data_IF_582266539120
#
_entry.id   IF_582266539120
#
_cell.length_a   1.000
_cell.length_b   1.000
_cell.length_c   1.000
_cell.angle_alpha   90.00
_cell.angle_beta   90.00
_cell.angle_gamma   90.00
#
_symmetry.space_group_name_H-M   'P 1'
#
loop_
_entity.id
_entity.type
_entity.pdbx_description
1 polymer ?
#
# COMPACT_ATOMS: atom_id res chain seq x y z
N UNK A 1 35.37 17.79 -11.12
CA UNK A 1 34.50 16.57 -11.87
C UNK A 1 34.50 15.29 -10.72
N UNK A 2 35.82 14.71 -10.78
CA UNK A 2 36.06 13.26 -10.50
C UNK A 2 35.38 13.29 -8.48
N UNK A 3 35.87 14.18 -8.34
CA UNK A 3 35.16 14.39 -6.48
C UNK A 3 33.72 14.25 -6.91
N UNK A 4 33.27 15.45 -7.20
CA UNK A 4 31.31 15.42 -7.52
C UNK A 4 30.83 14.32 -7.93
N UNK A 5 31.70 13.53 -9.07
CA UNK A 5 30.93 12.32 -9.74
C UNK A 5 30.62 11.33 -8.72
N UNK A 6 32.30 11.11 -7.80
CA UNK A 6 31.88 10.05 -6.32
C UNK A 6 30.86 10.72 -5.67
N UNK A 7 30.73 11.88 -4.83
CA UNK A 7 30.11 12.36 -4.15
C UNK A 7 28.45 11.85 -4.58
N UNK A 8 27.64 12.52 -5.93
CA UNK A 8 26.87 11.87 -6.21
C UNK A 8 26.34 10.57 -6.45
N UNK A 9 27.48 9.81 -6.90
CA UNK A 9 27.56 8.46 -7.01
C UNK A 9 27.15 7.73 -5.71
N UNK A 10 27.73 7.70 -4.61
CA UNK A 10 27.20 7.47 -3.14
C UNK A 10 25.99 7.90 -2.66
N UNK A 11 25.44 9.20 -2.63
CA UNK A 11 24.83 9.75 -2.19
C UNK A 11 23.27 9.01 -3.06
N UNK A 12 23.18 9.13 -4.67
CA UNK A 12 22.49 8.30 -5.50
C UNK A 12 22.26 6.98 -4.93
N UNK A 13 23.19 6.32 -4.93
CA UNK A 13 23.67 4.81 -4.86
C UNK A 13 23.00 4.19 -3.21
N UNK A 14 23.19 5.01 -2.26
CA UNK A 14 22.41 5.32 -1.03
C UNK A 14 21.07 5.22 -1.20
N UNK A 15 21.10 6.28 -1.51
CA UNK A 15 19.51 6.48 -1.19
C UNK A 15 18.43 5.28 -2.21
N UNK A 16 19.14 5.24 -3.47
CA UNK A 16 18.09 3.95 -3.97
C UNK A 16 18.28 2.64 -3.17
N UNK A 17 19.54 2.15 -2.90
CA UNK A 17 19.48 0.66 -1.89
C UNK A 17 18.30 1.38 -0.38
N UNK A 18 18.14 2.43 -0.01
CA UNK A 18 17.54 2.80 0.95
C UNK A 18 16.24 2.81 0.74
N UNK A 19 15.79 3.51 0.07
CA UNK A 19 14.12 3.51 -0.77
C UNK A 19 13.79 2.30 -1.13
N UNK A 20 14.72 1.29 -1.76
CA UNK A 20 14.42 -0.45 -1.98
C UNK A 20 14.11 -0.87 -1.10
N UNK A 21 15.02 -0.59 0.13
CA UNK A 21 14.73 -1.25 1.37
C UNK A 21 13.78 -0.96 2.18
N UNK A 22 13.01 -0.36 2.00
CA UNK A 22 11.86 0.34 2.34
C UNK A 22 10.98 0.25 1.91
N UNK A 23 10.70 -0.64 0.91
CA UNK A 23 9.89 -1.19 -0.17
C UNK A 23 9.56 -2.62 -0.40
N UNK A 24 11.29 -3.13 -0.26
CA UNK A 24 11.15 -4.44 -0.22
C UNK A 24 10.53 -5.13 1.63
N UNK A 25 10.37 -4.28 2.94
CA UNK A 25 9.33 -4.28 4.13
C UNK A 25 8.09 -4.74 3.65
N UNK A 26 7.75 -4.46 2.25
CA UNK A 26 6.42 -4.50 2.28
C UNK A 26 6.05 -4.49 0.77
N UNK A 27 6.37 -5.70 -0.22
CA UNK A 27 6.36 -5.59 -1.55
C UNK A 27 4.50 -5.68 -1.79
N UNK A 28 3.61 -5.96 -1.11
CA UNK A 28 2.52 -6.23 -1.20
C UNK A 28 1.62 -4.45 -1.19
N UNK A 29 2.24 -4.05 -0.38
CA UNK A 29 1.97 -2.66 -0.05
C UNK A 29 2.36 -1.37 -1.47
N UNK A 30 3.63 -2.05 -1.89
CA UNK A 30 3.66 -1.54 -3.21
C UNK A 30 2.95 -2.07 -4.59
N UNK A 31 2.93 -3.54 -4.15
CA UNK A 31 1.92 -3.86 -5.59
C UNK A 31 0.47 -3.19 -5.15
N UNK A 32 0.05 -2.90 -4.76
CA UNK A 32 -1.49 -1.91 -3.94
C UNK A 32 -1.35 -1.06 -4.21
N UNK A 33 0.09 -0.03 -4.05
CA UNK A 33 -0.20 1.30 -5.10
C UNK A 33 -0.11 1.01 -6.17
N UNK A 34 0.60 0.54 -6.75
CA UNK A 34 0.51 -0.15 -8.30
C UNK A 34 -0.70 -0.22 -9.42
N UNK A 35 -1.79 -1.00 -8.18
CA UNK A 35 -2.82 -1.35 -8.92
C UNK A 35 -4.25 0.13 -8.93
N UNK A 36 -3.62 1.09 -7.92
CA UNK A 36 -4.33 2.33 -7.32
C UNK A 36 -3.66 3.04 -8.48
N UNK A 37 -2.77 3.02 -9.54
CA UNK A 37 -2.03 3.83 -10.59
C UNK A 37 -2.81 3.22 -11.67
N UNK A 38 -2.63 1.57 -12.14
CA UNK A 38 -3.73 1.51 -13.43
C UNK A 38 -5.53 1.65 -13.03
N UNK A 39 -5.44 1.07 -12.07
CA UNK A 39 -6.84 1.79 -11.61
C UNK A 39 -7.64 3.12 -12.17
N UNK A 40 -6.97 4.25 -11.77
CA UNK A 40 -6.87 5.25 -12.44
C UNK A 40 -6.89 5.57 -14.34
N UNK A 41 -5.37 5.14 -14.03
CA UNK A 41 -5.52 5.00 -15.61
C UNK A 41 -6.37 4.51 -16.66
N UNK A 42 -7.17 2.87 -15.85
CA UNK A 42 -8.09 2.70 -16.84
C UNK A 42 -9.29 3.32 -16.68
N UNK A 43 -9.72 3.85 -15.75
CA UNK A 43 -10.63 4.98 -15.99
C UNK A 43 -10.28 6.31 -16.48
N UNK A 44 -9.39 6.66 -16.63
CA UNK A 44 -8.76 7.73 -17.48
C UNK A 44 -8.89 7.91 -18.89
N UNK A 45 -8.21 6.68 -19.50
CA UNK A 45 -8.10 6.39 -20.81
C UNK A 45 -8.90 4.68 -21.05
N UNK A 46 -9.70 5.11 -21.56
CA UNK A 46 -10.80 3.88 -21.76
C UNK A 46 -10.22 2.69 -22.61
N UNK A 47 -9.29 3.20 -23.23
CA UNK A 47 -8.85 2.42 -24.50
C UNK A 47 -8.09 1.14 -23.98
N UNK A 48 -7.05 2.43 -22.88
CA UNK A 48 -6.17 1.14 -22.62
C UNK A 48 -6.61 0.34 -20.97
N UNK A 49 -7.99 0.43 -20.91
CA UNK A 49 -8.38 -0.09 -19.43
C UNK A 49 -8.14 -1.87 -19.44
N UNK A 50 -8.43 -2.62 -20.73
CA UNK A 50 -8.06 -4.06 -20.81
C UNK A 50 -6.76 -4.26 -20.12
N UNK A 51 -5.56 -3.33 -20.97
CA UNK A 51 -4.41 -3.34 -20.71
C UNK A 51 -3.69 -2.78 -19.24
N UNK A 52 -4.27 -2.16 -18.94
CA UNK A 52 -4.15 -1.36 -17.33
C UNK A 52 -5.02 -2.93 -16.41
N UNK A 53 -6.15 -3.58 -16.56
CA UNK A 53 -6.75 -4.31 -15.89
C UNK A 53 -5.47 -5.85 -15.75
N UNK A 54 -4.54 -5.84 -16.76
CA UNK A 54 -3.59 -7.17 -16.89
C UNK A 54 -2.76 -6.69 -15.83
N UNK A 55 -1.87 -5.66 -16.31
CA UNK A 55 -1.23 -5.18 -15.37
C UNK A 55 -1.40 -5.29 -13.92
N UNK A 56 -2.60 -4.71 -13.62
CA UNK A 56 -2.98 -4.81 -12.27
C UNK A 56 -2.75 -6.33 -11.29
N UNK A 57 -3.83 -7.27 -12.38
CA UNK A 57 -3.45 -8.33 -11.90
C UNK A 57 -1.98 -9.40 -11.66
N UNK A 58 -0.57 -8.31 -12.32
CA UNK A 58 0.21 -8.75 -11.99
C UNK A 58 1.25 -7.65 -11.59
N UNK A 59 0.26 -6.71 -10.88
CA UNK A 59 1.06 -6.09 -9.83
C UNK A 59 2.20 -6.26 -8.77
N UNK A 60 1.76 -7.60 -7.80
CA UNK A 60 2.90 -7.89 -7.39
C UNK A 60 4.17 -8.34 -7.97
N UNK A 61 4.62 -9.43 -8.86
CA UNK A 61 5.57 -9.89 -9.58
C UNK A 61 6.20 -8.62 -10.24
N UNK A 62 5.24 -7.19 -10.81
CA UNK A 62 5.83 -6.20 -11.07
C UNK A 62 6.54 -5.41 -9.97
N UNK A 63 6.12 -5.14 -8.61
CA UNK A 63 6.67 -4.63 -7.89
C UNK A 63 8.11 -5.37 -6.87
N UNK A 64 7.78 -6.78 -7.07
CA UNK A 64 9.07 -7.69 -6.61
C UNK A 64 10.28 -7.49 -7.56
N UNK A 65 9.56 -7.25 -9.13
CA UNK A 65 11.16 -7.00 -9.73
C UNK A 65 11.68 -5.40 -9.92
N UNK A 66 10.72 -4.04 -10.00
CA UNK A 66 10.56 -3.15 -9.44
C UNK A 66 12.00 -2.83 -8.18
N UNK A 67 11.36 -3.38 -6.74
CA UNK A 67 12.05 -3.03 -5.78
C UNK A 67 13.32 -3.50 -6.38
N UNK A 68 13.86 -5.12 -7.08
CA UNK A 68 14.88 -5.54 -6.61
C UNK A 68 15.67 -4.79 -7.59
N UNK A 69 15.55 -4.24 -8.44
CA UNK A 69 15.87 -3.02 -9.42
C UNK A 69 16.39 -2.19 -9.11
N UNK A 70 15.56 -1.48 -8.23
CA UNK A 70 16.09 -0.32 -7.42
C UNK A 70 17.06 -0.28 -6.21
N UNK A 71 17.35 -1.41 -5.87
CA UNK A 71 18.32 -1.71 -5.05
C UNK A 71 19.72 -2.22 -5.93
N UNK A 72 19.64 -3.21 -6.72
CA UNK A 72 20.38 -3.31 -7.54
C UNK A 72 21.04 -2.35 -8.41
N UNK A 73 20.39 -1.87 -9.01
CA UNK A 73 21.01 -0.43 -9.51
C UNK A 73 21.90 0.37 -8.19
N UNK A 74 21.08 0.80 -7.42
CA UNK A 74 21.83 1.03 -6.19
C UNK A 74 23.25 0.89 -5.84
N UNK A 75 23.20 -0.32 -5.54
CA UNK A 75 24.59 -1.39 -5.79
C UNK A 75 25.46 -1.27 -6.81
N UNK A 76 25.44 -1.76 -7.49
CA UNK A 76 26.23 -1.92 -9.32
C UNK A 76 26.51 -0.45 -9.74
N UNK A 77 25.87 0.98 -9.45
CA UNK A 77 26.56 2.13 -9.51
C UNK A 77 27.52 2.53 -8.27
N UNK A 78 27.19 2.13 -7.04
CA UNK A 78 28.55 1.62 -5.70
C UNK A 78 29.33 1.27 -6.03
N UNK A 79 29.19 0.16 -6.65
CA UNK A 79 30.50 -0.81 -7.10
C UNK A 79 31.21 -0.64 -8.12
N UNK A 80 30.13 0.25 -9.29
CA UNK A 80 31.22 0.97 -10.36
C UNK A 80 31.47 0.26 -11.10
N UNK A 81 30.58 -1.14 -11.26
CA UNK A 81 30.90 -2.62 -12.42
C UNK A 81 29.38 -2.06 -13.48
N UNK A 82 30.33 -2.24 -14.50
CA UNK A 82 29.35 -2.10 -15.85
C UNK A 82 28.82 -0.35 -16.14
N UNK A 83 29.72 0.29 -15.54
CA UNK A 83 29.02 1.98 -15.45
C UNK A 83 28.24 2.23 -16.59
N UNK A 84 28.42 2.08 -17.90
CA UNK A 84 27.48 2.83 -18.63
C UNK A 84 26.65 1.85 -18.54
N UNK A 85 25.38 0.22 -18.23
CA UNK A 85 24.45 0.17 -18.15
C UNK A 85 23.91 0.35 -16.77
N UNK A 86 24.42 0.71 -15.74
CA UNK A 86 24.21 1.41 -14.98
C UNK A 86 23.58 2.55 -14.45
N UNK A 87 24.70 3.55 -15.11
CA UNK A 87 23.78 4.84 -15.27
C UNK A 87 23.17 4.83 -15.99
N UNK A 88 22.65 4.26 -17.49
CA UNK A 88 21.04 4.05 -18.22
C UNK A 88 20.31 3.82 -17.25
N UNK A 89 20.66 2.46 -16.62
CA UNK A 89 19.16 2.22 -16.19
C UNK A 89 18.89 2.87 -15.08
N UNK A 90 19.71 3.52 -14.05
CA UNK A 90 19.30 4.34 -13.33
C UNK A 90 18.38 5.53 -13.60
N UNK A 91 19.22 6.13 -14.76
CA UNK A 91 18.27 7.11 -15.41
C UNK A 91 16.93 6.70 -16.13
N UNK A 92 16.52 5.47 -16.54
CA UNK A 92 15.71 4.96 -16.66
C UNK A 92 14.72 5.07 -15.93
N UNK A 93 14.84 4.61 -14.54
CA UNK A 93 13.88 4.63 -13.12
C UNK A 93 13.72 5.60 -12.82
N UNK A 94 14.83 6.77 -12.50
CA UNK A 94 14.25 7.82 -12.09
C UNK A 94 13.32 8.86 -12.90
N UNK A 95 13.28 8.68 -14.15
CA UNK A 95 12.41 9.43 -15.29
C UNK A 95 10.85 8.12 -14.84
N UNK A 96 11.22 7.10 -14.69
CA UNK A 96 9.76 6.27 -14.32
C UNK A 96 9.61 6.54 -12.81
N UNK A 97 10.09 6.56 -11.95
CA UNK A 97 9.72 7.80 -10.83
C UNK A 97 9.19 8.29 -10.59
N UNK A 98 10.02 9.73 -11.59
CA UNK A 98 9.13 10.75 -11.67
C UNK A 98 8.26 11.41 -12.26
N UNK A 99 7.89 10.42 -13.70
CA UNK A 99 7.00 10.51 -13.94
C UNK A 99 5.41 9.49 -13.17
N UNK A 100 5.41 8.97 -12.42
CA UNK A 100 4.63 8.49 -11.34
C UNK A 100 4.38 9.11 -10.72
N UNK A 101 5.48 10.45 -9.72
CA UNK A 101 5.29 11.16 -8.55
C UNK A 101 4.48 12.43 -9.00
N UNK A 102 5.05 12.70 -10.40
CA UNK A 102 4.76 14.09 -11.22
C UNK A 102 3.17 13.64 -11.48
N UNK A 103 2.80 12.46 -12.15
CA UNK A 103 1.51 12.45 -12.13
C UNK A 103 0.58 12.25 -11.03
N UNK A 104 1.20 11.75 -10.03
CA UNK A 104 0.56 11.97 -8.49
C UNK A 104 0.13 13.43 -8.10
N UNK A 105 1.62 14.12 -8.05
CA UNK A 105 1.02 14.99 -7.71
C UNK A 105 0.62 16.58 -8.67
N UNK A 106 0.36 16.05 -9.37
CA UNK A 106 -0.61 17.21 -11.00
C UNK A 106 -2.31 16.58 -10.79
N UNK A 107 -2.01 15.61 -10.91
CA UNK A 107 -3.64 15.26 -10.90
C UNK A 107 -4.37 15.08 -9.75
N UNK A 108 -3.72 15.17 -8.78
CA UNK A 108 -4.59 15.23 -7.22
C UNK A 108 -5.23 13.71 -6.97
N UNK A 109 -5.33 12.42 -7.71
CA UNK A 109 -6.24 11.25 -7.66
C UNK A 109 -5.77 10.70 -6.97
N UNK A 110 -4.43 10.47 -6.99
CA UNK A 110 -3.39 9.68 -5.60
C UNK A 110 -2.60 10.52 -4.79
N UNK A 111 -3.13 10.16 -3.42
CA UNK A 111 -2.90 10.98 -2.38
C UNK A 111 -1.61 10.91 -2.11
N UNK A 112 -0.40 9.79 -1.88
CA UNK A 112 0.42 8.97 -1.39
C UNK A 112 0.98 8.25 -2.88
N UNK A 113 2.71 8.56 -3.38
CA UNK A 113 3.13 7.71 -4.41
C UNK A 113 3.54 6.64 -3.79
N UNK A 114 4.08 6.19 -2.36
CA UNK A 114 4.63 4.94 -1.78
C UNK A 114 6.07 4.64 -2.47
N UNK A 115 6.62 6.17 -2.61
CA UNK A 115 8.13 5.97 -3.14
C UNK A 115 8.98 5.53 -1.89
N UNK A 116 8.60 5.93 -0.48
CA UNK A 116 9.40 4.71 0.42
C UNK A 116 8.37 4.03 0.95
N UNK A 117 7.49 3.79 0.63
CA UNK A 117 6.42 2.81 1.70
C UNK A 117 5.64 3.44 2.58
N UNK A 118 4.55 2.58 3.47
CA UNK A 118 3.87 3.60 4.46
C UNK A 118 4.92 3.87 5.44
N UNK A 119 6.19 3.53 5.32
CA UNK A 119 7.15 3.74 7.04
C UNK A 119 7.77 5.02 6.80
N UNK A 120 8.10 5.99 5.57
CA UNK A 120 8.10 7.09 5.65
C UNK A 120 7.26 8.06 4.57
N UNK A 121 5.63 8.61 5.25
CA UNK A 121 4.44 9.27 4.23
C UNK A 121 5.38 10.31 3.67
N UNK A 122 5.55 10.03 2.16
CA UNK A 122 5.54 11.42 1.81
C UNK A 122 4.61 12.07 0.99
N UNK A 123 4.15 13.32 0.90
CA UNK A 123 3.25 13.70 -0.10
C UNK A 123 3.57 13.66 -1.58
N UNK A 124 2.63 13.32 -2.31
CA UNK A 124 2.55 13.49 -3.70
C UNK A 124 4.06 14.70 -4.00
N UNK A 125 3.77 15.97 -3.59
CA UNK A 125 4.90 17.03 -4.06
C UNK A 125 5.61 17.08 -3.43
N UNK A 126 5.82 16.63 -2.16
CA UNK A 126 7.46 15.84 -1.61
C UNK A 126 8.28 14.72 -2.70
N UNK A 127 7.31 13.52 -2.41
CA UNK A 127 8.21 12.36 -3.71
C UNK A 127 8.33 12.95 -4.93
N UNK A 128 7.44 13.99 -5.66
CA UNK A 128 7.82 14.49 -7.11
C UNK A 128 9.60 15.38 -6.65
N UNK A 129 9.11 16.85 -6.07
CA UNK A 129 10.65 17.30 -6.10
C UNK A 129 11.70 16.26 -5.25
N UNK A 130 11.70 15.26 -4.73
CA UNK A 130 13.10 14.85 -4.12
C UNK A 130 13.26 13.93 -5.71
N UNK A 131 12.02 13.14 -6.59
CA UNK A 131 12.74 12.64 -7.69
C UNK A 131 13.33 13.77 -8.62
N UNK A 132 13.06 15.12 -8.79
CA UNK A 132 13.62 15.56 -9.35
C UNK A 132 15.18 15.92 -9.01
N UNK A 133 15.21 16.13 -7.96
CA UNK A 133 17.04 16.56 -6.98
C UNK A 133 17.66 15.13 -7.42
N UNK A 134 16.71 14.35 -7.04
CA UNK A 134 17.59 12.57 -8.00
C UNK A 134 17.88 12.80 -9.65
N UNK A 135 17.05 13.14 -9.99
CA UNK A 135 17.09 13.45 -11.72
C UNK A 135 18.55 14.28 -11.72
N UNK A 136 18.68 15.67 -11.24
CA UNK A 136 19.74 16.09 -11.24
C UNK A 136 21.14 15.62 -11.06
N UNK A 137 21.48 14.69 -9.86
CA UNK A 137 22.78 14.56 -9.14
C UNK A 137 22.64 12.93 -10.12
N UNK A 138 21.33 12.50 -10.79
CA UNK A 138 21.68 10.91 -11.88
C UNK A 138 22.50 11.33 -13.54
N UNK A 139 22.09 12.86 -13.84
CA UNK A 139 22.56 13.43 -15.01
C UNK A 139 23.24 14.09 -14.61
N UNK A 140 24.50 14.01 -13.69
CA UNK A 140 25.99 14.31 -13.41
C UNK A 140 26.61 12.96 -13.26
N UNK A 141 25.97 12.12 -12.98
CA UNK A 141 26.71 10.59 -12.75
C UNK A 141 26.88 10.52 -14.24
N UNK A 142 25.52 10.10 -14.93
CA UNK A 142 25.61 9.96 -16.70
C UNK A 142 26.04 10.70 -17.02
N UNK A 143 27.09 11.95 -17.45
CA UNK A 143 27.63 12.98 -18.07
C UNK A 143 28.90 12.26 -17.41
N UNK A 144 28.95 12.36 -16.12
CA UNK A 144 30.47 12.27 -15.89
C UNK A 144 30.71 10.52 -15.35
N UNK A 145 30.28 9.33 -16.33
CA UNK A 145 30.25 7.84 -15.95
C UNK A 145 32.19 7.95 -16.29
N UNK A 146 32.39 8.41 -16.87
CA UNK A 146 34.07 8.80 -17.36
C UNK A 146 34.83 8.23 -15.99
N UNK A 147 34.36 9.17 -15.12
CA UNK A 147 35.22 9.14 -14.18
C UNK A 147 34.68 8.08 -12.87
N UNK A 148 34.07 7.44 -13.42
CA UNK A 148 33.27 6.15 -12.18
C UNK A 148 34.37 5.26 -12.29
N UNK A 149 34.83 4.86 -10.96
CA UNK A 149 36.00 3.77 -11.18
C UNK A 149 35.28 2.33 -10.15
N UNK A 150 35.95 1.63 -11.07
CA UNK A 150 35.07 -0.04 -9.97
C UNK A 150 36.24 0.04 -8.55
N UNK A 151 35.26 -0.36 -7.69
CA UNK A 151 35.33 -0.73 -6.20
C UNK A 151 36.21 -1.65 -5.97
N UNK A 152 36.03 -2.81 -6.50
CA UNK A 152 37.16 -4.24 -6.43
C UNK A 152 37.29 -4.51 -7.55
N UNK A 153 38.16 -5.84 -7.68
CA UNK A 153 38.09 -6.35 -8.55
C UNK A 153 36.85 -7.02 -9.70
N UNK A 154 36.59 -6.83 -10.56
CA UNK A 154 35.26 -7.58 -11.56
C UNK A 154 34.46 -8.93 -10.89
N UNK A 155 35.38 -9.79 -10.32
CA UNK A 155 35.26 -11.02 -9.93
C UNK A 155 34.24 -10.87 -8.88
N UNK A 156 34.88 -9.91 -7.86
CA UNK A 156 34.74 -9.39 -6.43
C UNK A 156 33.02 -8.53 -6.84
N UNK A 157 32.71 -7.97 -7.69
CA UNK A 157 31.70 -7.20 -8.13
C UNK A 157 30.87 -7.89 -8.32
N UNK A 158 30.87 -9.16 -9.32
CA UNK A 158 29.95 -9.88 -10.25
C UNK A 158 29.45 -10.29 -8.46
N UNK A 159 30.43 -11.29 -7.65
CA UNK A 159 30.18 -12.13 -6.25
C UNK A 159 29.18 -11.00 -5.61
N UNK A 160 29.37 -9.80 -5.30
CA UNK A 160 28.67 -8.70 -4.36
C UNK A 160 27.15 -8.61 -5.08
N UNK A 161 26.89 -8.49 -6.21
CA UNK A 161 25.70 -8.46 -7.09
C UNK A 161 24.81 -9.21 -7.09
N UNK A 162 25.46 -10.77 -7.32
CA UNK A 162 24.26 -11.98 -7.48
C UNK A 162 23.90 -12.13 -5.97
N UNK A 163 25.22 -11.77 -4.75
CA UNK A 163 24.53 -12.03 -3.26
C UNK A 163 23.65 -11.38 -3.30
N UNK A 164 23.96 -9.70 -3.56
CA UNK A 164 22.72 -8.43 -3.23
C UNK A 164 21.17 -9.00 -3.73
N UNK A 165 21.10 -9.34 -5.22
CA UNK A 165 19.95 -10.02 -5.83
C UNK A 165 19.07 -11.13 -4.46
N UNK A 166 20.19 -11.97 -4.47
CA UNK A 166 19.73 -13.18 -3.68
C UNK A 166 19.44 -12.63 -2.63
N UNK A 167 19.68 -12.01 -1.69
CA UNK A 167 19.40 -11.65 -0.30
C UNK A 167 17.95 -10.59 -0.65
N UNK A 168 18.10 -9.90 -1.29
CA UNK A 168 16.78 -8.96 -1.52
C UNK A 168 15.74 -9.87 -2.19
N UNK A 169 16.02 -10.78 -3.08
CA UNK A 169 14.61 -11.73 -3.14
C UNK A 169 14.23 -12.70 -2.14
N UNK A 170 15.05 -13.17 -1.47
CA UNK A 170 14.79 -14.16 -0.17
C UNK A 170 14.61 -12.94 1.08
N UNK A 171 14.58 -11.57 0.92
CA UNK A 171 13.65 -11.40 2.18
C UNK A 171 12.23 -10.88 1.62
N UNK A 172 12.09 -10.27 0.43
CA UNK A 172 10.86 -10.32 -0.23
C UNK A 172 10.30 -11.30 -0.01
N UNK A 173 10.66 -12.67 0.07
CA UNK A 173 9.95 -13.92 0.03
C UNK A 173 9.52 -13.80 1.78
N UNK A 174 10.37 -13.92 2.29
CA UNK A 174 10.54 -13.73 3.74
C UNK A 174 9.11 -13.06 4.32
N UNK A 175 9.18 -12.00 3.68
CA UNK A 175 7.76 -11.05 4.49
C UNK A 175 7.00 -11.23 4.13
N UNK A 176 6.82 -11.70 2.73
CA UNK A 176 5.40 -11.79 1.92
C UNK A 176 4.91 -13.06 2.80
N UNK A 177 5.52 -13.96 3.91
CA UNK A 177 5.13 -15.57 4.61
C UNK A 177 4.92 -14.47 5.97
N UNK A 178 5.91 -14.03 6.76
CA UNK A 178 6.15 -13.80 8.04
C UNK A 178 5.61 -12.56 8.31
N UNK A 179 4.68 -11.59 7.71
CA UNK A 179 4.91 -10.02 7.65
C UNK A 179 5.74 -9.23 7.55
N UNK A 180 5.62 -8.05 7.38
CA UNK A 180 6.60 -6.95 7.18
C UNK A 180 7.46 -6.87 8.40
N UNK A 181 8.65 -6.52 8.56
CA UNK A 181 9.82 -6.73 9.88
C UNK A 181 9.16 -5.18 10.30
N UNK A 182 8.93 -4.31 9.71
CA UNK A 182 8.88 -3.00 10.20
C UNK A 182 7.16 -2.50 9.97
N UNK A 183 6.03 -2.73 10.90
CA UNK A 183 4.85 -2.40 10.82
C UNK A 183 4.48 -1.13 10.92
N UNK A 184 4.21 -0.17 9.53
CA UNK A 184 4.54 1.08 10.07
C UNK A 184 2.52 1.82 9.84
N UNK A 185 2.05 0.44 9.35
CA UNK A 185 0.47 0.68 9.16
C UNK A 185 -0.11 1.01 10.64
N UNK A 186 -1.08 1.22 10.68
CA UNK A 186 -2.44 1.86 11.59
C UNK A 186 -2.50 0.66 11.94
N UNK A 187 -2.74 -0.99 11.93
CA UNK A 187 -3.28 -2.33 12.27
C UNK A 187 -1.67 -2.84 12.68
N UNK A 188 -1.16 -1.98 13.70
CA UNK A 188 0.09 -2.81 14.47
C UNK A 188 -0.21 -3.37 15.65
N UNK A 189 0.48 -4.22 15.91
CA UNK A 189 0.31 -4.69 17.47
C UNK A 189 0.44 -3.41 18.47
N UNK A 190 -0.69 -3.71 19.45
CA UNK A 190 -0.75 -2.28 20.39
C UNK A 190 -1.82 -1.42 19.97
N UNK A 191 -2.16 -1.13 18.42
CA UNK A 191 -3.45 -0.72 17.79
C UNK A 191 -4.54 -0.90 18.43
N UNK A 192 -4.84 0.53 18.56
CA UNK A 192 -6.90 0.13 19.26
C UNK A 192 -7.53 0.55 17.87
N UNK A 193 -8.36 0.11 16.86
CA UNK A 193 -8.68 0.17 16.01
C UNK A 193 -10.17 0.85 16.11
N UNK A 194 -10.77 0.83 17.34
CA UNK A 194 -11.83 2.09 17.42
C UNK A 194 -11.26 3.45 17.71
N UNK A 195 -10.26 3.42 18.35
CA UNK A 195 -9.60 4.90 18.95
C UNK A 195 -9.04 5.31 17.07
N UNK A 196 -8.54 4.54 16.47
CA UNK A 196 -7.71 4.86 15.37
C UNK A 196 -8.72 5.21 13.77
N UNK A 197 -9.93 5.01 14.25
CA UNK A 197 -10.87 5.02 13.24
C UNK A 197 -11.94 6.31 13.65
N UNK A 198 -11.07 6.88 15.01
CA UNK A 198 -12.09 8.51 14.98
C UNK A 198 -11.23 9.24 14.22
N UNK A 199 -11.66 10.66 14.17
CA UNK A 199 -11.22 11.72 13.52
C UNK A 199 -9.91 12.16 14.63
N UNK A 200 -8.85 12.59 14.26
CA UNK A 200 -7.79 13.35 15.25
C UNK A 200 -8.75 14.59 15.94
N UNK A 201 -7.77 14.46 17.15
CA UNK A 201 -8.95 15.92 18.00
C UNK A 201 -8.35 16.94 17.62
N UNK A 202 -7.42 17.01 16.83
CA UNK A 202 -6.61 18.33 16.38
C UNK A 202 -7.09 18.11 15.07
N UNK A 203 -8.19 17.20 14.11
CA UNK A 203 -7.80 17.78 12.69
C UNK A 203 -8.79 19.36 12.30
N UNK A 204 -8.42 19.65 11.72
CA UNK A 204 -8.97 20.69 10.60
C UNK A 204 -9.73 20.63 9.21
N UNK A 205 -11.11 20.72 9.15
CA UNK A 205 -11.58 20.33 8.15
C UNK A 205 -11.12 21.24 7.04
N UNK A 206 -11.34 20.60 5.67
CA UNK A 206 -11.25 21.05 4.57
C UNK A 206 -12.11 21.96 4.19
N UNK A 207 -11.67 23.40 3.94
CA UNK A 207 -12.36 24.89 3.95
C UNK A 207 -12.73 24.69 2.21
N UNK A 208 -14.65 24.83 1.64
CA UNK A 208 -14.97 23.90 0.83
C UNK A 208 -15.41 25.19 0.68
N UNK A 209 -15.55 25.50 -0.87
CA UNK A 209 -16.51 26.54 -1.36
C UNK A 209 -17.68 25.85 -2.26
N UNK A 210 -18.78 25.89 -2.34
CA UNK A 210 -19.89 24.84 -3.05
C UNK A 210 -20.38 25.83 -4.30
N UNK A 211 -20.13 25.62 -5.54
CA UNK A 211 -20.80 26.43 -6.51
C UNK A 211 -21.79 25.05 -7.37
N UNK A 212 -22.86 26.01 -7.67
CA UNK A 212 -24.26 25.41 -8.04
C UNK A 212 -24.29 25.50 -9.33
N UNK A 213 -24.56 24.94 -10.46
CA UNK A 213 -24.67 25.00 -11.63
C UNK A 213 -26.10 25.21 -11.96
N UNK A 214 -27.00 26.32 -12.28
CA UNK A 214 -28.05 26.04 -12.78
C UNK A 214 -28.66 26.38 -14.73
N UNK A 215 -29.69 26.18 -14.96
CA UNK A 215 -30.00 26.98 -16.22
C UNK A 215 -31.23 26.97 -16.13
N UNK A 216 -31.67 27.88 -17.21
CA UNK A 216 -32.86 28.63 -17.25
C UNK A 216 -32.75 28.90 -18.69
N UNK A 217 -33.60 28.83 -19.78
CA UNK A 217 -33.97 29.23 -21.27
C UNK A 217 -32.29 29.06 -22.17
N UNK A 218 -31.86 27.79 -21.77
CA UNK A 218 -30.72 27.46 -22.12
C UNK A 218 -29.26 27.91 -21.64
N UNK A 219 -29.33 29.03 -21.12
CA UNK A 219 -28.27 29.78 -20.47
C UNK A 219 -28.01 29.39 -19.04
N UNK A 220 -26.85 28.64 -19.18
CA UNK A 220 -25.81 28.39 -17.57
C UNK A 220 -25.23 29.13 -16.89
N UNK A 221 -25.91 29.21 -15.71
CA UNK A 221 -25.27 30.13 -14.32
C UNK A 221 -24.81 29.57 -13.20
N UNK A 222 -23.70 29.93 -12.50
CA UNK A 222 -23.07 29.56 -11.50
C UNK A 222 -23.34 30.53 -10.24
N UNK A 223 -23.88 30.02 -9.13
CA UNK A 223 -24.59 30.48 -7.83
C UNK A 223 -23.56 29.36 -6.49
N UNK A 224 -23.33 30.75 -5.81
CA UNK A 224 -22.90 30.37 -4.31
C UNK A 224 -24.05 29.73 -3.52
N UNK A 225 -23.76 29.15 -2.25
CA UNK A 225 -24.80 28.74 -1.32
C UNK A 225 -25.74 29.64 -1.06
N UNK A 226 -24.96 31.62 -1.14
CA UNK A 226 -25.85 32.45 -0.53
C UNK A 226 -26.79 33.06 -1.74
N UNK A 227 -26.30 33.11 -2.92
CA UNK A 227 -27.03 33.61 -3.71
C UNK A 227 -27.87 32.57 -4.97
N UNK A 228 -28.34 31.57 -4.45
CA UNK A 228 -29.00 30.14 -5.37
C UNK A 228 -30.22 30.93 -5.91
N UNK A 229 -30.39 30.61 -7.10
CA UNK A 229 -31.80 31.33 -7.66
C UNK A 229 -32.90 30.54 -7.34
N UNK A 230 -33.99 31.81 -7.76
CA UNK A 230 -35.47 30.78 -7.68
C UNK A 230 -36.13 29.75 -7.95
N UNK A 231 -36.89 29.43 -8.44
CA UNK A 231 -37.91 28.07 -8.76
C UNK A 231 -37.88 28.10 -10.57
N UNK A 232 -37.75 29.39 -11.01
CA UNK A 232 -37.49 29.27 -12.51
C UNK A 232 -35.93 28.46 -12.79
N UNK A 233 -35.19 28.59 -12.27
CA UNK A 233 -34.04 27.64 -12.65
C UNK A 233 -33.80 26.34 -11.96
N UNK A 234 -33.72 25.74 -13.38
CA UNK A 234 -32.95 23.65 -13.18
C UNK A 234 -31.52 23.85 -12.89
N UNK A 235 -31.84 22.77 -11.58
CA UNK A 235 -30.43 22.15 -11.17
C UNK A 235 -29.37 21.20 -12.58
N UNK A 236 -28.14 21.61 -12.37
CA UNK A 236 -27.56 20.77 -13.39
C UNK A 236 -26.56 20.04 -12.68
N UNK A 237 -25.35 21.04 -12.21
CA UNK A 237 -24.38 20.26 -11.34
C UNK A 237 -23.98 20.92 -10.06
N UNK A 238 -23.46 20.27 -8.76
CA UNK A 238 -22.46 21.01 -8.09
C UNK A 238 -20.92 20.63 -8.13
N UNK A 239 -20.00 22.16 -8.42
CA UNK A 239 -18.77 21.74 -8.21
C UNK A 239 -18.27 22.35 -6.73
N UNK A 240 -17.48 21.02 -6.38
CA UNK A 240 -17.23 21.22 -4.78
C UNK A 240 -15.29 21.93 -5.23
N UNK A 241 -15.05 23.12 -4.53
CA UNK A 241 -14.31 24.17 -4.72
C UNK A 241 -13.41 23.94 -3.67
N UNK A 242 -12.13 23.19 -3.50
CA UNK A 242 -10.99 23.32 -2.14
C UNK A 242 -10.54 24.61 -2.67
N UNK A 243 -10.65 25.27 -1.23
CA UNK A 243 -10.62 26.67 -0.95
C UNK A 243 -9.21 26.53 0.12
N UNK A 244 -9.00 25.91 0.96
CA UNK A 244 -7.80 25.30 1.86
C UNK A 244 -8.15 24.20 2.32
N UNK A 245 -6.74 23.43 2.51
CA UNK A 245 -6.70 22.09 2.54
C UNK A 245 -6.79 21.94 4.11
N UNK A 246 -7.69 21.30 4.93
CA UNK A 246 -7.56 21.02 6.18
C UNK A 246 -5.71 20.39 6.80
N UNK A 247 -6.06 19.92 8.00
CA UNK A 247 -4.64 19.35 8.63
C UNK A 247 -5.46 18.25 9.89
N UNK A 248 -4.72 16.90 9.04
CA UNK A 248 -5.16 15.94 10.10
C UNK A 248 -6.54 15.48 10.18
N UNK A 249 -7.36 16.22 9.16
CA UNK A 249 -8.84 15.57 9.08
C UNK A 249 -9.23 13.98 8.55
N UNK A 250 -8.61 13.24 8.80
CA UNK A 250 -8.50 12.07 8.12
C UNK A 250 -8.44 11.16 9.62
N UNK A 251 -9.18 10.20 9.80
CA UNK A 251 -8.64 9.10 10.67
C UNK A 251 -7.57 8.38 9.98
N UNK A 252 -7.00 7.25 10.85
CA UNK A 252 -5.87 6.33 10.60
C UNK A 252 -6.43 5.36 9.92
N UNK A 253 -7.24 4.80 10.46
CA UNK A 253 -7.98 4.04 9.62
C UNK A 253 -9.44 4.49 9.27
N UNK A 254 -9.55 3.80 7.77
CA UNK A 254 -10.55 4.11 7.12
C UNK A 254 -11.44 3.26 6.40
N UNK A 255 -12.56 3.56 6.29
CA UNK A 255 -13.70 2.45 5.62
C UNK A 255 -13.56 1.07 6.60
N UNK A 256 -13.36 0.54 7.47
CA UNK A 256 -12.85 -0.59 8.51
C UNK A 256 -14.27 -0.84 8.68
N UNK A 257 -14.95 -1.79 8.07
CA UNK A 257 -16.48 -2.22 8.80
C UNK A 257 -16.64 -3.44 8.34
N UNK A 258 -16.67 -4.13 9.80
CA UNK A 258 -17.22 -5.63 9.63
C UNK A 258 -18.68 -5.58 9.46
N UNK A 259 -19.23 -6.11 7.99
CA UNK A 259 -20.56 -5.96 7.26
C UNK A 259 -20.93 -7.89 7.33
N UNK A 260 -22.14 -7.88 8.14
CA UNK A 260 -22.36 -9.17 7.76
C UNK A 260 -23.41 -9.52 6.41
N UNK A 261 -23.80 -10.91 6.70
CA UNK A 261 -24.25 -11.59 4.69
C UNK A 261 -25.80 -10.74 4.78
N UNK A 262 -26.60 -10.20 6.06
CA UNK A 262 -27.30 -9.18 5.75
C UNK A 262 -26.83 -7.49 5.41
N UNK A 263 -26.24 -7.26 5.50
CA UNK A 263 -25.37 -6.04 5.63
C UNK A 263 -25.30 -5.22 6.64
N UNK A 264 -25.49 -5.94 7.49
CA UNK A 264 -25.51 -5.13 8.61
C UNK A 264 -24.38 -4.85 9.51
N UNK A 265 -23.56 -3.68 9.69
CA UNK A 265 -22.21 -3.21 10.28
C UNK A 265 -22.42 -3.63 11.86
N UNK A 266 -21.29 -4.53 12.18
CA UNK A 266 -21.48 -5.28 13.45
C UNK A 266 -20.18 -4.57 14.50
N UNK A 267 -19.37 -3.61 13.35
CA UNK A 267 -17.60 -3.67 13.73
C UNK A 267 -17.67 -2.94 15.20
N UNK A 268 -18.88 -2.05 15.69
CA UNK A 268 -18.89 -1.46 17.92
C UNK A 268 -18.65 -2.51 18.25
N UNK A 269 -19.85 -3.83 17.77
CA UNK A 269 -20.71 -5.12 18.53
C UNK A 269 -19.56 -5.72 18.67
N UNK A 270 -18.34 -6.29 17.79
CA UNK A 270 -17.31 -7.11 17.05
C UNK A 270 -16.17 -6.39 18.13
N UNK A 271 -15.86 -5.23 18.18
CA UNK A 271 -14.41 -4.76 18.76
C UNK A 271 -14.74 -4.16 19.82
N UNK A 272 -16.04 -4.14 20.60
CA UNK A 272 -16.41 -3.36 22.05
C UNK A 272 -16.41 -4.58 23.09
N UNK A 273 -16.01 -6.36 22.79
CA UNK A 273 -16.22 -7.40 23.38
C UNK A 273 -15.33 -7.17 24.46
N UNK A 274 -15.58 -7.38 25.50
CA UNK A 274 -14.67 -7.63 26.44
C UNK A 274 -13.71 -9.14 26.75
N UNK A 275 -13.13 -9.44 25.84
CA UNK A 275 -12.77 -11.35 25.56
C UNK A 275 -11.76 -10.90 24.58
N UNK A 276 -10.72 -11.87 24.80
CA UNK A 276 -10.23 -12.02 23.89
C UNK A 276 -10.75 -13.18 22.46
N UNK A 277 -10.25 -12.85 21.24
CA UNK A 277 -10.97 -13.38 19.99
C UNK A 277 -9.56 -13.27 18.72
N UNK A 278 -10.50 -13.76 17.89
CA UNK A 278 -9.57 -14.24 16.79
C UNK A 278 -10.20 -13.34 15.45
N UNK A 279 -9.30 -12.56 14.80
CA UNK A 279 -9.95 -12.09 13.32
C UNK A 279 -8.90 -13.17 12.01
N UNK A 280 -9.70 -13.53 11.23
CA UNK A 280 -8.51 -14.33 10.20
C UNK A 280 -9.27 -13.32 9.08
N UNK A 281 -8.18 -12.83 8.31
CA UNK A 281 -8.23 -12.08 6.90
C UNK A 281 -8.00 -12.80 6.26
N UNK A 282 -8.63 -13.50 5.03
CA UNK A 282 -8.59 -13.98 4.08
C UNK A 282 -8.95 -13.38 2.59
N UNK A 283 -8.53 -13.40 1.50
CA UNK A 283 -8.57 -12.81 0.77
C UNK A 283 -9.37 -13.52 -0.40
N UNK A 284 -8.92 -14.60 -0.50
CA UNK A 284 -9.80 -15.52 -1.08
C UNK A 284 -9.46 -17.28 -0.83
N UNK A 285 -10.01 -17.94 -0.91
CA UNK A 285 -9.99 -19.73 -0.75
C UNK A 285 -9.80 -20.67 -2.14
N UNK A 286 -9.30 -19.68 -2.73
CA UNK A 286 -8.52 -20.46 -3.58
C UNK A 286 -7.53 -21.50 -3.82
N UNK A 287 -6.34 -21.10 -2.90
CA UNK A 287 -5.33 -22.50 -2.24
C UNK A 287 -5.29 -22.45 -1.31
N UNK A 288 -5.45 -23.57 0.01
CA UNK A 288 -6.07 -23.46 0.70
C UNK A 288 -4.73 -24.93 1.66
N UNK A 289 -3.57 -25.47 0.62
CA UNK A 289 -2.98 -26.29 1.00
C UNK A 289 -1.95 -25.91 2.28
N UNK A 290 -1.82 -24.61 1.75
CA UNK A 290 -0.47 -24.23 2.63
C UNK A 290 -0.72 -23.52 3.92
N UNK A 291 -1.98 -23.15 4.27
CA UNK A 291 -2.68 -22.86 5.76
C UNK A 291 -3.98 -23.56 6.56
N UNK A 292 -4.49 -24.13 5.84
CA UNK A 292 -5.98 -24.83 6.38
C UNK A 292 -5.55 -25.61 7.46
N UNK A 293 -4.70 -26.87 7.76
CA UNK A 293 -4.12 -27.48 8.83
C UNK A 293 -3.86 -26.49 10.04
N UNK A 294 -3.15 -25.34 10.07
CA UNK A 294 -2.92 -24.66 10.99
C UNK A 294 -3.91 -23.81 11.03
N UNK A 295 -4.87 -23.13 10.56
CA UNK A 295 -6.48 -22.59 10.38
C UNK A 295 -6.78 -23.75 11.56
N UNK A 296 -6.86 -25.05 11.21
CA UNK A 296 -8.09 -26.31 12.05
C UNK A 296 -7.71 -26.00 13.24
N UNK A 297 -5.96 -26.42 13.26
CA UNK A 297 -5.36 -25.98 14.60
C UNK A 297 -5.62 -25.52 16.03
N UNK A 298 -6.00 -23.97 15.60
CA UNK A 298 -5.91 -22.73 15.77
C UNK A 298 -7.54 -22.42 16.33
N UNK A 299 -8.27 -22.77 15.20
CA UNK A 299 -9.53 -22.73 15.79
C UNK A 299 -9.88 -24.07 16.38
N UNK A 300 -9.49 -25.18 16.65
CA UNK A 300 -9.53 -26.02 17.31
C UNK A 300 -9.13 -25.06 18.76
N UNK A 301 -8.00 -24.72 19.15
CA UNK A 301 -7.28 -24.30 20.23
C UNK A 301 -8.41 -23.29 20.82
N UNK A 302 -9.13 -22.00 19.71
CA UNK A 302 -9.54 -21.27 20.35
C UNK A 302 -11.16 -22.06 20.82
N UNK A 303 -11.50 -22.57 20.23
CA UNK A 303 -12.53 -23.67 20.53
C UNK A 303 -12.62 -24.11 22.43
N UNK A 304 -11.46 -24.74 22.30
CA UNK A 304 -11.53 -25.37 23.71
C UNK A 304 -10.86 -23.79 24.83
N UNK A 305 -10.93 -22.75 24.44
CA UNK A 305 -10.61 -21.79 25.51
C UNK A 305 -11.61 -20.89 25.45
N UNK A 306 -12.69 -21.01 24.56
CA UNK A 306 -14.07 -20.50 24.53
C UNK A 306 -13.17 -18.74 24.17
N UNK A 307 -12.71 -19.01 22.88
CA UNK A 307 -11.95 -18.01 22.49
C UNK A 307 -12.59 -17.83 21.24
N UNK A 308 -13.53 -16.72 20.61
CA UNK A 308 -13.89 -16.60 19.12
C UNK A 308 -13.40 -16.26 18.57
N UNK A 309 -13.21 -16.97 16.80
CA UNK A 309 -12.87 -16.83 16.35
C UNK A 309 -13.75 -16.06 14.73
N UNK A 310 -13.81 -15.04 14.02
CA UNK A 310 -14.27 -14.41 12.92
C UNK A 310 -13.37 -14.69 11.52
N UNK A 311 -13.96 -14.91 10.59
CA UNK A 311 -13.22 -14.68 9.46
C UNK A 311 -13.49 -13.77 8.70
N UNK A 312 -12.52 -12.27 8.11
CA UNK A 312 -13.06 -11.40 7.49
C UNK A 312 -12.33 -11.24 6.56
N UNK A 313 -13.15 -11.58 5.05
CA UNK A 313 -12.87 -11.30 3.97
C UNK A 313 -13.36 -10.37 3.11
N UNK A 314 -13.37 -10.36 1.78
CA UNK A 314 -13.43 -9.31 0.65
C UNK A 314 -14.61 -10.51 -0.45
N UNK A 315 -14.52 -11.65 -0.05
CA UNK A 315 -15.45 -12.35 -1.02
C UNK A 315 -16.47 -13.48 -0.37
N UNK A 316 -17.25 -12.47 0.75
CA UNK A 316 -18.17 -13.29 1.29
C UNK A 316 -18.76 -14.17 1.47
N UNK A 317 -19.21 -14.41 0.11
CA UNK A 317 -20.07 -15.38 -0.17
C UNK A 317 -19.52 -17.04 -0.48
N UNK A 318 -17.58 -16.93 -1.21
CA UNK A 318 -17.18 -17.91 -1.55
C UNK A 318 -16.22 -18.83 -0.13
N UNK A 319 -15.81 -17.53 0.88
CA UNK A 319 -15.71 -17.71 2.16
C UNK A 319 -16.37 -18.57 3.12
N UNK A 320 -17.74 -18.13 2.84
CA UNK A 320 -18.96 -18.48 4.35
C UNK A 320 -19.33 -19.77 3.60
N UNK A 321 -18.88 -20.31 2.20
CA UNK A 321 -19.41 -21.73 1.77
C UNK A 321 -18.13 -22.90 1.96
N UNK A 322 -16.56 -21.81 1.92
CA UNK A 322 -16.02 -22.96 2.18
C UNK A 322 -15.89 -22.68 3.51
N UNK A 323 -15.56 -22.04 5.05
CA UNK A 323 -15.90 -22.51 6.31
C UNK A 323 -16.33 -23.54 6.48
N UNK A 324 -18.24 -22.53 6.11
CA UNK A 324 -19.78 -23.23 7.11
C UNK A 324 -19.94 -24.37 6.54
N UNK A 325 -20.33 -24.51 4.85
CA UNK A 325 -20.95 -25.58 4.00
C UNK A 325 -20.15 -26.87 4.17
N UNK A 326 -18.56 -25.88 3.65
CA UNK A 326 -17.80 -27.69 3.62
C UNK A 326 -17.08 -28.02 4.05
N UNK A 327 -16.27 -27.53 5.00
CA UNK A 327 -15.47 -27.59 6.60
C UNK A 327 -16.09 -27.08 8.31
N UNK A 328 -17.76 -27.05 8.05
CA UNK A 328 -18.45 -27.29 9.28
C UNK A 328 -17.63 -26.83 10.41
N UNK A 329 -16.71 -25.05 9.79
CA UNK A 329 -16.56 -24.68 11.17
C UNK A 329 -16.89 -24.15 12.06
N UNK A 330 -18.45 -23.37 11.40
CA UNK A 330 -19.72 -22.47 11.80
C UNK A 330 -19.13 -20.95 12.50
N UNK A 331 -18.09 -20.76 11.86
CA UNK A 331 -17.51 -19.25 12.34
C UNK A 331 -18.21 -18.46 11.53
N UNK A 332 -18.17 -17.35 12.61
CA UNK A 332 -19.36 -16.06 11.98
C UNK A 332 -18.36 -15.55 10.77
N UNK A 333 -18.42 -15.08 9.82
CA UNK A 333 -18.00 -14.27 8.48
C UNK A 333 -18.14 -13.31 8.42
N UNK A 334 -17.46 -12.20 8.05
CA UNK A 334 -17.69 -10.78 7.52
C UNK A 334 -17.08 -10.09 6.38
N UNK A 335 -18.41 -9.22 5.87
CA UNK A 335 -17.21 -8.11 4.51
C UNK A 335 -16.43 -7.19 5.19
N UNK A 336 -15.50 -7.17 4.49
CA UNK A 336 -14.70 -5.81 4.74
C UNK A 336 -14.59 -5.08 3.54
N UNK A 337 -14.34 -3.79 3.32
CA UNK A 337 -14.29 -2.83 2.18
C UNK A 337 -12.48 -3.66 1.56
N UNK A 338 -12.26 -3.45 0.19
CA UNK A 338 -11.35 -4.17 -0.41
C UNK A 338 -10.29 -3.14 0.31
N UNK A 339 -10.16 -1.85 0.13
CA UNK A 339 -9.27 -0.86 0.11
C UNK A 339 -8.55 -0.93 2.21
N UNK A 340 -9.78 -1.33 2.77
CA UNK A 340 -9.47 -1.70 4.60
C UNK A 340 -8.72 -2.63 4.38
N UNK A 341 -9.20 -4.15 3.91
CA UNK A 341 -8.69 -5.37 3.97
C UNK A 341 -7.19 -5.19 3.19
N UNK A 342 -6.80 -4.16 2.14
CA UNK A 342 -5.70 -4.16 1.77
C UNK A 342 -4.88 -3.54 2.41
N UNK A 343 -5.29 -2.75 3.53
CA UNK A 343 -4.83 -2.17 4.64
C UNK A 343 -4.39 -2.95 5.77
N UNK A 344 -5.37 -3.77 6.27
CA UNK A 344 -5.08 -4.50 7.45
C UNK A 344 -4.47 -5.35 7.24
N UNK A 345 -4.42 -5.94 6.28
CA UNK A 345 -4.03 -7.82 5.79
C UNK A 345 -2.99 -7.52 4.64
N UNK A 346 -1.48 -7.76 5.23
CA UNK A 346 -0.48 -7.89 4.30
C UNK A 346 0.15 -9.40 3.82
N UNK A 347 -0.67 -10.60 4.11
CA UNK A 347 -0.03 -11.83 3.93
C UNK A 347 -2.04 -12.39 4.11
N UNK A 348 -1.86 -13.13 2.82
CA UNK A 348 -3.16 -13.87 3.13
C UNK A 348 -2.84 -15.66 2.64
N UNK A 349 -3.63 -16.46 3.78
CA UNK A 349 -3.80 -15.41 5.20
C UNK A 349 -3.17 -14.40 5.92
N UNK A 350 -3.82 -13.99 7.07
CA UNK A 350 -3.23 -13.34 7.96
C UNK A 350 -4.02 -13.07 9.33
N UNK A 351 -3.30 -13.82 10.79
CA UNK A 351 -4.00 -13.85 11.68
C UNK A 351 -3.86 -12.77 12.99
N UNK A 352 -5.37 -11.87 13.40
CA UNK A 352 -4.91 -11.08 14.67
C UNK A 352 -5.25 -11.65 15.98
N UNK A 353 -5.02 -11.48 16.77
CA UNK A 353 -5.35 -12.01 18.46
C UNK A 353 -5.69 -10.45 18.67
N UNK A 354 -7.14 -10.58 19.43
CA UNK A 354 -7.81 -9.18 19.38
C UNK A 354 -8.08 -9.00 20.85
N UNK A 355 -7.85 -8.25 21.81
CA UNK A 355 -9.02 -8.41 23.24
C UNK A 355 -9.05 -7.00 23.11
N UNK A 356 -10.56 -6.73 23.47
CA UNK A 356 -11.57 -5.42 22.75
C UNK A 356 -11.40 -5.50 21.47
N UNK A 357 -10.91 -3.73 20.90
CA UNK A 357 -10.49 -3.32 19.82
C UNK A 357 -9.16 -3.06 19.74
N UNK A 358 -8.05 -3.81 20.66
CA UNK A 358 -7.01 -3.57 20.98
C UNK A 358 -6.46 -5.33 20.32
N UNK A 359 -5.28 -4.90 18.92
CA UNK A 359 -4.36 -5.87 18.45
C UNK A 359 -3.49 -6.40 19.59
N UNK A 360 -3.91 -7.62 20.26
CA UNK A 360 -2.44 -8.59 20.77
C UNK A 360 -1.49 -8.95 20.22
N UNK A 361 -1.56 -9.35 18.83
CA UNK A 361 -0.49 -10.11 18.38
C UNK A 361 -1.56 -10.39 16.67
N UNK A 362 -0.56 -10.35 15.87
CA UNK A 362 -0.58 -10.91 14.26
C UNK A 362 0.47 -11.96 13.78
N UNK A 363 0.17 -12.55 13.30
CA UNK A 363 0.75 -13.53 12.12
C UNK A 363 0.48 -13.71 10.92
N UNK A 364 1.38 -13.35 9.81
CA UNK A 364 1.42 -13.72 8.31
C UNK A 364 1.11 -15.71 8.75
N UNK A 365 0.45 -16.00 7.08
CA UNK A 365 0.48 -17.90 7.53
C UNK A 365 1.38 -18.67 7.76
N UNK A 366 3.00 -18.47 7.45
CA UNK A 366 3.80 -19.28 7.91
C UNK A 366 3.92 -19.09 9.64
N UNK A 367 3.56 -18.31 10.25
CA UNK A 367 3.69 -18.43 11.37
C UNK A 367 2.36 -18.22 12.41
N UNK A 368 1.21 -18.84 11.61
CA UNK A 368 -0.06 -18.91 13.00
C UNK A 368 -0.33 -19.54 13.62
N UNK A 369 0.97 -20.82 13.34
CA UNK A 369 0.13 -21.66 14.62
C UNK A 369 0.82 -21.72 15.56
N UNK A 370 2.25 -21.02 15.65
CA UNK A 370 2.46 -19.72 17.06
C UNK A 370 1.59 -19.58 17.85
N UNK A 371 0.29 -19.12 17.31
CA UNK A 371 -0.64 -18.54 18.13
C UNK A 371 -1.94 -19.42 19.01
N UNK A 372 -1.11 -20.72 18.75
CA UNK A 372 -2.48 -21.67 19.73
C UNK A 372 -0.86 -21.84 20.42
N UNK A 373 -0.05 -21.37 20.65
CA UNK A 373 0.88 -21.28 21.86
C UNK A 373 0.35 -20.02 22.84
N UNK A 374 -0.54 -19.18 22.64
CA UNK A 374 -0.65 -18.07 23.21
C UNK A 374 -2.04 -18.01 23.77
#
# INVERSE_FOLDING_TARGET
MKVLVNICRVIVGVLFIFSGLVKAMDPQGLAYKMQEFFEVWATSVPSLASFMHLLSAYALPFAIIMITLEIIVGVGILLGIWKDFFTWLILLLIIFFGFLTGYAALSGKIATCGCFGDCVPLTSMQSFIKDLILFVLILILFFGRKYIIPSFTPAINVLLLIISIALVLFYQWYVMRHLPTVDCLPFKKGGNILQLRKMPADAVPDKMEYRFVYQNDGKKETFTVKDLPDSTWSFVSRQDILIEKGKNNEPAIKDFSLNTLSGNDTTEAVLSLDATYYLFFIKNVSNTDYWLDDFTQIYNYAKKNNRLMYIVTTEMKDANDFFNKRNNFNVPVFNLDATAFKTAARTNPELYLMHGPVIKNKWGWADMKDAAKQ
#
